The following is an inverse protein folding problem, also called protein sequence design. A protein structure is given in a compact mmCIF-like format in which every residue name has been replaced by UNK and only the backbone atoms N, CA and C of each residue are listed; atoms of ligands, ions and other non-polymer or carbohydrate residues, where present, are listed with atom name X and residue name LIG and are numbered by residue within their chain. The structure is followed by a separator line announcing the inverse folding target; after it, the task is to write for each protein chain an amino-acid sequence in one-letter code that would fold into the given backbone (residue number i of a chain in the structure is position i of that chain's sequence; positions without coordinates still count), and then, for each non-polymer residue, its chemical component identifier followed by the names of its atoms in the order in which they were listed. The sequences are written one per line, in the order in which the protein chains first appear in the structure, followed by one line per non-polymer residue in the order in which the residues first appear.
data_IF_054270379386
#
_entry.id   IF_054270379386
#
_cell.length_a   1.000
_cell.length_b   1.000
_cell.length_c   1.000
_cell.angle_alpha   90.00
_cell.angle_beta   90.00
_cell.angle_gamma   90.00
#
_symmetry.space_group_name_H-M   'P 1'
#
loop_
_entity.id
_entity.type
_entity.pdbx_description
1 polymer ?
#
# COMPACT_ATOMS: atom_id res chain seq x y z
N UNK A 1 -14.02 19.62 -12.45
CA UNK A 1 -13.07 19.90 -11.47
C UNK A 1 -11.74 18.97 -11.01
N UNK A 2 -10.86 19.11 -10.98
CA UNK A 2 -9.98 18.04 -10.52
C UNK A 2 -9.72 18.46 -8.86
N UNK A 3 -10.20 17.39 -7.99
CA UNK A 3 -9.70 17.23 -6.68
C UNK A 3 -8.60 16.36 -6.64
N UNK A 4 -7.48 17.66 -6.32
CA UNK A 4 -5.88 16.90 -6.37
C UNK A 4 -5.79 16.54 -4.93
N UNK A 5 -5.24 15.47 -4.61
CA UNK A 5 -4.55 15.40 -3.31
C UNK A 5 -3.17 14.67 -3.38
N UNK A 6 -2.11 15.62 -1.89
CA UNK A 6 -0.81 14.73 -2.28
C UNK A 6 -1.00 13.95 -0.94
N UNK A 7 0.14 13.18 -1.19
CA UNK A 7 0.16 12.19 -0.65
C UNK A 7 1.90 12.10 -0.57
N UNK A 8 2.34 12.19 1.04
CA UNK A 8 4.47 11.85 1.36
C UNK A 8 4.35 10.76 1.49
N UNK A 9 3.10 9.37 1.85
CA UNK A 9 3.57 8.48 2.55
C UNK A 9 3.50 7.43 0.90
N UNK A 10 4.23 6.23 1.15
CA UNK A 10 4.06 5.68 0.06
C UNK A 10 2.96 4.45 0.02
N UNK A 11 2.23 3.90 -0.93
CA UNK A 11 1.02 3.21 -1.36
C UNK A 11 1.74 1.54 -1.43
N UNK A 12 2.02 0.96 -0.89
CA UNK A 12 3.01 0.07 -0.79
C UNK A 12 3.01 -1.39 0.34
N UNK A 13 2.70 -3.03 0.19
CA UNK A 13 3.04 -3.19 1.57
C UNK A 13 3.87 -2.91 2.95
N UNK A 14 3.42 -3.15 3.58
CA UNK A 14 4.12 -3.05 5.05
C UNK A 14 5.30 -3.28 4.97
N UNK A 15 6.52 -2.50 4.70
CA UNK A 15 8.05 -2.80 5.00
C UNK A 15 8.68 -2.05 6.37
N UNK A 16 8.43 -3.08 7.50
CA UNK A 16 9.19 -2.46 8.67
C UNK A 16 10.38 -1.77 8.50
N UNK A 17 10.92 -0.82 9.04
CA UNK A 17 12.17 -0.19 9.12
C UNK A 17 13.26 -0.92 9.63
N UNK A 18 12.98 -2.26 10.47
CA UNK A 18 13.83 -3.32 10.92
C UNK A 18 13.70 -4.51 10.25
N UNK A 19 14.97 -5.14 9.86
CA UNK A 19 14.79 -6.41 9.67
C UNK A 19 13.76 -7.24 9.62
N UNK A 20 12.74 -7.77 9.28
CA UNK A 20 11.29 -8.85 9.53
C UNK A 20 12.02 -9.98 8.53
N UNK A 21 12.14 -11.09 9.60
CA UNK A 21 12.09 -12.01 9.56
C UNK A 21 10.51 -12.88 9.24
N UNK A 22 9.89 -13.04 7.74
CA UNK A 22 8.40 -13.84 8.13
C UNK A 22 9.25 -15.10 8.03
N UNK A 23 9.15 -16.02 9.14
CA UNK A 23 9.32 -17.66 9.53
C UNK A 23 7.80 -17.90 8.61
N UNK A 24 7.87 -18.19 7.81
CA UNK A 24 6.67 -19.40 6.78
C UNK A 24 6.84 -20.65 7.40
N UNK A 25 5.95 -20.94 8.57
CA UNK A 25 5.91 -22.67 9.32
C UNK A 25 5.01 -23.59 8.24
N UNK A 26 4.24 -23.17 7.58
CA UNK A 26 3.03 -23.69 6.37
C UNK A 26 2.55 -22.85 5.67
N UNK A 27 1.92 -23.48 4.31
CA UNK A 27 1.84 -23.07 3.24
C UNK A 27 0.00 -22.32 3.19
N UNK A 28 -0.31 -22.64 4.54
CA UNK A 28 -1.51 -21.77 4.32
C UNK A 28 -2.00 -20.55 5.82
N UNK A 29 -0.02 -20.42 5.56
CA UNK A 29 0.13 -18.78 5.93
C UNK A 29 -0.01 -18.02 4.74
N UNK A 30 1.40 -18.77 3.92
CA UNK A 30 1.28 -17.70 2.96
C UNK A 30 0.22 -16.98 2.44
N UNK A 31 -0.86 -17.92 1.89
CA UNK A 31 -2.08 -17.03 1.50
C UNK A 31 -2.95 -15.93 2.26
N UNK A 32 -2.98 -16.56 3.31
CA UNK A 32 -3.38 -15.50 4.83
C UNK A 32 -2.32 -13.71 4.89
N UNK A 33 -0.86 -14.28 4.28
CA UNK A 33 -0.21 -12.76 4.40
C UNK A 33 -0.79 -12.03 3.15
N UNK A 34 -0.65 -13.06 1.82
CA UNK A 34 -1.04 -12.14 0.47
C UNK A 34 -1.90 -11.36 0.64
N UNK A 35 -3.81 -12.48 1.30
CA UNK A 35 -4.41 -11.17 1.78
C UNK A 35 -4.63 -10.41 2.61
N UNK A 36 -3.33 -9.77 3.49
CA UNK A 36 -3.00 -9.06 4.68
C UNK A 36 -2.44 -8.00 3.79
N UNK A 37 -1.67 -7.99 2.76
CA UNK A 37 -1.07 -7.01 2.29
C UNK A 37 -2.30 -6.31 1.44
N UNK A 38 -3.14 -6.89 0.76
CA UNK A 38 -4.64 -6.32 -0.21
C UNK A 38 -5.20 -5.40 0.34
N UNK A 39 -5.20 -6.76 1.30
CA UNK A 39 -6.87 -5.48 2.10
C UNK A 39 -6.10 -4.41 3.14
N UNK A 40 -4.75 -4.50 3.47
CA UNK A 40 -4.24 -2.94 3.70
C UNK A 40 -4.05 -1.94 2.54
N UNK A 41 -3.49 -2.36 1.68
CA UNK A 41 -3.80 -1.12 0.47
C UNK A 41 -5.30 -0.79 -0.15
N UNK A 42 -6.03 -1.66 -0.08
CA UNK A 42 -7.22 -1.16 -0.07
C UNK A 42 -8.20 -0.59 0.83
N UNK A 43 -7.60 -0.52 2.16
CA UNK A 43 -8.41 0.29 3.27
C UNK A 43 -7.58 1.67 3.04
N UNK A 44 -6.20 2.03 2.64
CA UNK A 44 -5.68 3.15 2.11
C UNK A 44 -6.59 4.04 1.22
N UNK A 45 -7.11 2.74 0.12
CA UNK A 45 -7.73 3.23 -1.14
C UNK A 45 -9.10 3.98 -1.04
N UNK A 46 -9.42 3.40 -0.08
CA UNK A 46 -11.11 3.35 0.22
C UNK A 46 -11.30 4.53 0.97
N UNK A 47 -10.26 4.84 2.29
CA UNK A 47 -9.82 6.28 2.69
C UNK A 47 -9.73 7.45 1.42
N UNK A 48 -8.63 7.12 0.81
CA UNK A 48 -8.29 8.46 -0.38
C UNK A 48 -9.89 8.34 -1.28
N UNK A 49 -10.42 7.53 -1.87
CA UNK A 49 -11.66 7.89 -2.29
C UNK A 49 -13.00 8.29 -1.83
N UNK A 50 -12.84 7.74 -0.09
CA UNK A 50 -14.25 9.10 0.45
C UNK A 50 -13.60 10.29 0.26
N UNK A 51 -12.51 10.45 0.49
CA UNK A 51 -12.72 12.17 0.27
C UNK A 51 -12.61 12.74 -0.94
N UNK A 52 -13.56 12.06 -2.28
CA UNK A 52 -13.79 12.24 -3.40
C UNK A 52 -12.66 12.98 -4.34
N UNK A 53 -11.70 12.62 -4.02
CA UNK A 53 -10.00 13.29 -4.74
C UNK A 53 -9.98 12.01 -6.22
N UNK A 54 -9.94 13.10 -7.59
CA UNK A 54 -9.90 12.41 -8.48
C UNK A 54 -8.17 12.01 -9.09
N UNK A 55 -7.44 12.85 -8.22
CA UNK A 55 -5.79 12.85 -9.08
C UNK A 55 -5.04 12.76 -7.69
N UNK A 56 -4.58 12.06 -7.78
CA UNK A 56 -3.36 11.66 -6.80
C UNK A 56 -1.85 11.77 -7.49
N UNK A 57 -1.12 12.72 -6.33
CA UNK A 57 0.54 13.06 -6.17
C UNK A 57 0.91 12.51 -5.17
N UNK A 58 1.68 10.91 -5.44
CA UNK A 58 2.94 10.35 -4.51
C UNK A 58 4.52 11.31 -4.76
N UNK A 59 4.54 11.85 -3.42
CA UNK A 59 5.87 11.88 -3.49
C UNK A 59 6.90 10.62 -3.63
N UNK A 60 7.72 10.79 -4.41
CA UNK A 60 8.89 10.10 -4.95
C UNK A 60 9.24 9.68 -3.52
N UNK A 61 9.58 7.68 -3.34
CA UNK A 61 10.39 7.68 -2.36
C UNK A 61 11.52 6.94 -2.46
N UNK A 62 12.61 7.08 -2.04
CA UNK A 62 13.88 6.87 -2.47
C UNK A 62 14.60 5.48 -1.72
N UNK A 63 13.77 5.52 -0.44
CA UNK A 63 13.73 4.22 0.40
C UNK A 63 12.68 2.74 0.23
N UNK A 64 12.48 3.66 -0.70
CA UNK A 64 10.99 2.30 -1.07
C UNK A 64 10.38 2.42 -2.42
N UNK A 65 9.75 1.30 -2.88
CA UNK A 65 8.78 1.99 -3.91
C UNK A 65 7.16 2.51 -3.22
N UNK A 66 7.34 3.76 -4.04
CA UNK A 66 6.24 4.45 -3.66
C UNK A 66 4.78 4.28 -4.18
N UNK A 67 4.84 3.27 -4.94
CA UNK A 67 3.61 2.07 -5.53
C UNK A 67 3.88 0.90 -5.80
N UNK A 68 3.28 0.47 -5.83
CA UNK A 68 3.25 -1.20 -6.40
C UNK A 68 1.90 -1.00 -7.63
N UNK A 69 2.29 -2.53 -8.10
CA UNK A 69 1.43 -2.55 -9.34
C UNK A 69 -0.37 -3.23 -9.06
N UNK A 70 -0.38 -3.58 -7.63
CA UNK A 70 -1.45 -4.19 -6.91
C UNK A 70 -2.21 -2.73 -6.27
N UNK A 71 -1.25 -1.45 -6.39
CA UNK A 71 -1.88 -0.23 -5.66
C UNK A 71 -2.70 0.49 -6.73
N UNK A 72 -2.23 0.04 -8.30
CA UNK A 72 -2.47 0.39 -9.16
C UNK A 72 -3.88 -0.06 -10.05
N UNK A 73 -4.17 -1.14 -9.30
CA UNK A 73 -5.35 -2.10 -10.09
C UNK A 73 -6.25 -1.75 -8.83
#
# INVERSE_FOLDING_TARGET
NAKIAVIQFQISPPKTDIEQNIVVSDYTMMDRILKEERNYILGIIKKIKATGCNVLLIQKSILRDAVTDLSLH
#
